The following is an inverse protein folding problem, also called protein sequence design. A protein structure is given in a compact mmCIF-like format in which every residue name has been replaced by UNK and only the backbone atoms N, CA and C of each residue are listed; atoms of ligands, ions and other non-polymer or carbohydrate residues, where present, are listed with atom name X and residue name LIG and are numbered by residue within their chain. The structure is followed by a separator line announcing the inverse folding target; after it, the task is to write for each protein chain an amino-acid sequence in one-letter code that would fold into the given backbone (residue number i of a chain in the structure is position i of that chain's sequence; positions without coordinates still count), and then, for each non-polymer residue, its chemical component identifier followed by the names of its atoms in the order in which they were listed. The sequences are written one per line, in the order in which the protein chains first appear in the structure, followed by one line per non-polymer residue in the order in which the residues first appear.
data_IF_180054704877
#
_entry.id   IF_180054704877
#
_cell.length_a   1.000
_cell.length_b   1.000
_cell.length_c   1.000
_cell.angle_alpha   90.00
_cell.angle_beta   90.00
_cell.angle_gamma   90.00
#
_symmetry.space_group_name_H-M   'P 1'
#
loop_
_entity.id
_entity.type
_entity.pdbx_description
1 polymer ?
#
# COMPACT_ATOMS: atom_id res chain seq x y z
N UNK A 1 3.36 5.05 -9.36
CA UNK A 1 4.01 4.18 -9.12
C UNK A 1 3.39 3.93 -7.49
N UNK A 2 2.41 3.12 -7.24
CA UNK A 2 2.11 3.05 -6.04
C UNK A 2 2.48 2.32 -5.06
N UNK A 3 3.94 1.29 -5.68
CA UNK A 3 4.45 0.32 -4.62
C UNK A 3 5.66 1.50 -4.47
N UNK A 4 5.95 2.75 -5.06
CA UNK A 4 7.23 3.12 -4.00
C UNK A 4 6.69 3.91 -2.80
N UNK A 5 5.78 4.60 -3.00
CA UNK A 5 5.29 5.03 -1.67
C UNK A 5 5.23 4.09 -0.83
N UNK A 6 4.78 2.76 -0.81
CA UNK A 6 4.40 1.73 -0.03
C UNK A 6 5.81 1.60 0.59
N UNK A 7 6.64 1.48 0.15
CA UNK A 7 8.00 0.88 -0.16
C UNK A 7 8.47 1.81 1.71
N UNK A 8 7.72 3.01 1.83
CA UNK A 8 8.16 3.85 2.72
C UNK A 8 7.22 3.42 3.99
N UNK A 9 6.08 2.74 3.25
CA UNK A 9 5.46 2.81 5.25
C UNK A 9 4.42 3.57 5.30
N UNK A 10 4.11 4.97 3.98
CA UNK A 10 3.15 5.47 4.51
C UNK A 10 1.32 5.28 4.15
N UNK A 11 1.03 6.05 4.46
CA UNK A 11 -0.80 5.50 3.87
C UNK A 11 -0.50 6.33 2.48
N UNK A 12 -1.74 5.60 1.83
CA UNK A 12 -1.68 5.85 0.71
C UNK A 12 -3.25 5.90 0.03
N UNK A 13 -3.33 6.87 -0.31
CA UNK A 13 -5.02 7.34 -1.08
C UNK A 13 -4.91 7.73 -2.42
N UNK A 14 -6.13 6.52 -3.12
CA UNK A 14 -6.31 6.53 -4.42
C UNK A 14 -7.60 7.13 -4.74
N UNK A 15 -8.01 7.03 -6.17
CA UNK A 15 -8.96 6.85 -6.60
C UNK A 15 -9.50 5.74 -7.09
N UNK A 16 -10.99 5.54 -7.20
CA UNK A 16 -12.00 4.31 -7.57
C UNK A 16 -11.67 3.61 -8.60
N UNK A 17 -10.49 4.01 -9.57
CA UNK A 17 -10.65 3.59 -10.62
C UNK A 17 -9.45 2.29 -10.76
N UNK A 18 -8.88 1.71 -9.93
CA UNK A 18 -7.60 0.92 -9.73
C UNK A 18 -7.77 -0.34 -9.67
N UNK A 19 -8.60 -1.14 -10.02
CA UNK A 19 -8.97 -2.22 -10.64
C UNK A 19 -8.01 -3.39 -11.67
N UNK A 20 -7.50 -2.33 -12.41
CA UNK A 20 -6.79 -2.64 -13.88
C UNK A 20 -5.21 -3.16 -13.03
N UNK A 21 -5.08 -2.63 -11.83
CA UNK A 21 -3.50 -2.57 -11.15
C UNK A 21 -3.26 -4.07 -9.95
N UNK A 22 -3.04 -4.86 -10.09
CA UNK A 22 -2.75 -5.81 -8.68
C UNK A 22 -2.73 -5.28 -7.51
N UNK A 23 -1.59 -5.07 -7.84
CA UNK A 23 -0.92 -4.39 -6.35
C UNK A 23 -1.78 -3.47 -5.76
N UNK A 24 -2.64 -2.69 -6.48
CA UNK A 24 -3.51 -1.38 -6.08
C UNK A 24 -4.50 -2.26 -5.14
N UNK A 25 -4.97 -3.60 -6.19
CA UNK A 25 -6.17 -4.15 -5.69
C UNK A 25 -5.19 -5.11 -4.05
N UNK A 26 -4.21 -6.07 -4.26
CA UNK A 26 -4.04 -6.33 -2.71
C UNK A 26 -4.05 -4.87 -1.82
N UNK A 27 -3.55 -3.95 -1.87
CA UNK A 27 -3.31 -3.04 -0.82
C UNK A 27 -4.22 -2.14 -0.09
N UNK A 28 -5.49 -2.24 -1.12
CA UNK A 28 -6.83 -1.62 -0.78
C UNK A 28 -7.62 -2.88 -0.03
N UNK A 29 -7.31 -4.34 -0.04
CA UNK A 29 -8.00 -4.85 0.29
C UNK A 29 -7.01 -5.29 1.87
N UNK A 30 -5.84 -5.02 1.77
CA UNK A 30 -4.56 -4.96 3.26
C UNK A 30 -5.24 -3.92 3.82
N UNK A 31 -5.81 -2.64 3.58
CA UNK A 31 -6.55 -1.80 4.29
C UNK A 31 -5.26 -0.43 4.41
N UNK A 32 -4.16 -0.59 3.97
CA UNK A 32 -3.02 0.04 3.65
C UNK A 32 -3.45 1.59 2.28
N UNK A 33 -3.71 0.71 1.77
CA UNK A 33 -4.28 1.99 0.24
C UNK A 33 -5.61 2.08 0.29
N UNK A 34 -6.33 3.31 0.58
CA UNK A 34 -7.54 4.16 0.75
C UNK A 34 -8.13 4.20 -0.24
N UNK A 35 -9.59 4.13 -0.91
CA UNK A 35 -9.77 4.20 -2.26
C UNK A 35 -10.85 5.42 -1.86
N UNK A 36 -11.12 6.55 -2.82
CA UNK A 36 -12.10 7.13 -2.63
C UNK A 36 -12.69 7.86 -3.90
N UNK A 37 -14.03 8.05 -3.81
CA UNK A 37 -14.62 8.15 -4.90
C UNK A 37 -15.07 9.78 -5.06
N UNK A 38 -14.94 10.39 -4.26
CA UNK A 38 -15.12 12.04 -4.06
C UNK A 38 -14.36 13.13 -2.90
N UNK A 39 -14.36 14.23 -3.30
CA UNK A 39 -13.63 14.92 -2.18
C UNK A 39 -14.23 15.28 -1.03
N UNK A 40 -15.45 14.73 -0.98
CA UNK A 40 -16.00 14.56 0.65
C UNK A 40 -14.92 13.57 1.40
N UNK A 41 -14.96 12.12 0.29
CA UNK A 41 -14.70 11.55 1.18
C UNK A 41 -13.04 11.31 1.34
N UNK A 42 -11.85 12.31 0.23
CA UNK A 42 -11.02 12.30 0.50
C UNK A 42 -10.85 13.18 1.66
N UNK A 43 -11.87 14.42 1.82
CA UNK A 43 -11.30 15.09 3.06
C UNK A 43 -11.15 14.49 4.39
N UNK A 44 -12.47 13.75 4.55
CA UNK A 44 -12.55 12.69 5.71
C UNK A 44 -11.84 11.90 5.88
N UNK A 45 -11.06 11.11 4.92
CA UNK A 45 -9.70 10.35 5.20
C UNK A 45 -9.02 11.40 5.27
N UNK A 46 -8.96 12.22 4.93
CA UNK A 46 -7.17 13.25 5.14
C UNK A 46 -7.63 13.79 6.72
N UNK A 47 -8.01 14.33 7.44
CA UNK A 47 -8.60 14.59 8.72
C UNK A 47 -8.65 13.19 9.44
N UNK A 48 -8.95 12.54 8.88
CA UNK A 48 -8.44 11.47 10.49
C UNK A 48 -7.08 10.60 9.87
N UNK A 49 -6.70 10.83 8.86
CA UNK A 49 -5.11 10.46 8.90
C UNK A 49 -4.01 11.53 9.39
N UNK A 50 -4.30 12.55 9.50
CA UNK A 50 -3.71 13.95 9.95
C UNK A 50 -3.66 13.69 11.59
N UNK A 51 -5.04 13.52 11.99
CA UNK A 51 -5.42 13.46 13.24
C UNK A 51 -5.26 12.46 14.30
N UNK A 52 -5.24 11.53 13.53
CA UNK A 52 -4.62 9.71 14.71
C UNK A 52 -3.62 9.09 13.79
N UNK A 53 -2.62 9.54 14.56
CA UNK A 53 -1.08 9.00 14.37
C UNK A 53 -1.16 7.41 14.59
N UNK A 54 -1.33 7.10 15.16
CA UNK A 54 -1.62 5.37 15.23
C UNK A 54 -2.36 4.72 13.98
N UNK A 55 -3.80 5.77 13.84
CA UNK A 55 -4.39 4.98 12.72
C UNK A 55 -3.33 4.94 11.61
N UNK A 56 -2.72 6.22 11.35
CA UNK A 56 -1.94 6.52 10.21
C UNK A 56 -0.60 5.44 10.44
N UNK A 57 0.12 5.35 11.44
CA UNK A 57 1.05 4.30 11.56
C UNK A 57 0.55 3.10 11.02
N UNK A 58 -0.99 2.54 11.45
CA UNK A 58 -1.46 1.19 11.13
C UNK A 58 -1.15 1.06 9.72
N UNK A 59 -2.02 1.87 9.34
CA UNK A 59 -2.05 1.89 7.65
C UNK A 59 -0.81 1.91 6.68
N UNK A 60 0.44 2.71 7.37
CA UNK A 60 1.49 2.41 6.79
C UNK A 60 2.13 1.63 6.75
N UNK A 61 2.32 0.80 7.68
CA UNK A 61 2.50 -0.42 8.02
C UNK A 61 2.62 -1.46 7.42
N UNK A 62 1.04 -1.62 7.18
CA UNK A 62 0.47 -2.57 5.86
C UNK A 62 0.67 -2.53 5.00
N UNK A 63 1.15 -1.32 4.19
CA UNK A 63 1.89 -1.11 2.48
C UNK A 63 3.31 -1.64 3.16
N UNK A 64 3.86 -1.54 4.07
CA UNK A 64 5.70 -1.99 4.20
C UNK A 64 5.70 -3.71 4.04
N UNK A 65 4.48 -3.84 4.90
CA UNK A 65 4.57 -5.10 4.94
C UNK A 65 4.58 -6.05 3.70
N UNK A 66 3.40 -5.27 3.20
CA UNK A 66 3.10 -5.83 1.44
C UNK A 66 4.61 -6.27 0.71
N UNK A 67 4.89 -4.96 0.39
CA UNK A 67 6.28 -4.64 0.11
C UNK A 67 7.53 -5.50 0.57
N UNK A 68 7.46 -5.85 1.68
CA UNK A 68 8.93 -7.19 2.34
C UNK A 68 8.26 -8.25 1.93
N UNK A 69 6.75 -8.65 2.01
CA UNK A 69 6.26 -9.93 1.36
C UNK A 69 6.77 -10.43 0.42
N UNK A 70 6.67 -9.69 -0.15
CA UNK A 70 6.24 -9.20 -2.30
C UNK A 70 8.17 -9.66 -2.31
N UNK A 71 9.06 -8.40 -1.69
CA UNK A 71 10.17 -8.73 -1.60
C UNK A 71 10.93 -9.94 -1.41
N UNK A 72 10.69 -10.62 -0.10
CA UNK A 72 10.83 -11.89 0.33
C UNK A 72 10.44 -13.22 -0.92
N UNK A 73 9.28 -12.84 -1.53
CA UNK A 73 9.15 -14.01 -2.39
C UNK A 73 9.86 -13.53 -3.46
N UNK A 74 10.34 -12.70 -4.20
CA UNK A 74 10.95 -12.63 -5.29
C UNK A 74 12.36 -13.21 -5.03
N UNK A 75 12.65 -13.01 -3.57
CA UNK A 75 14.08 -13.56 -3.20
C UNK A 75 14.38 -14.67 -3.48
N UNK A 76 13.11 -15.51 -2.84
CA UNK A 76 12.98 -16.94 -2.69
C UNK A 76 13.04 -17.75 -4.13
N UNK A 77 12.32 -17.22 -5.02
CA UNK A 77 12.29 -17.54 -6.42
C UNK A 77 13.75 -17.36 -7.74
N UNK A 78 14.59 -16.41 -7.12
CA UNK A 78 15.65 -15.86 -7.48
C UNK A 78 16.34 -16.94 -7.59
N UNK A 79 16.87 -17.05 -5.84
CA UNK A 79 17.47 -18.62 -5.40
C UNK A 79 16.96 -19.41 -6.36
N UNK A 80 16.03 -19.72 -6.02
CA UNK A 80 16.08 -21.40 -6.87
C UNK A 80 16.04 -21.07 -7.91
N UNK A 81 15.60 -19.92 -8.93
CA UNK A 81 16.13 -20.38 -10.68
C UNK A 81 17.91 -20.19 -10.55
N UNK A 82 18.69 -19.98 -9.30
CA UNK A 82 20.05 -19.53 -9.41
C UNK A 82 20.49 -18.13 -9.98
N UNK A 83 19.34 -17.27 -10.01
CA UNK A 83 19.81 -15.74 -10.49
C UNK A 83 20.18 -14.92 -9.44
N UNK A 84 21.54 -14.37 -9.89
CA UNK A 84 22.18 -13.54 -8.79
C UNK A 84 21.67 -11.98 -9.33
N UNK A 85 21.54 -11.22 -8.47
CA UNK A 85 21.03 -10.05 -8.40
C UNK A 85 22.07 -9.11 -8.43
#
# INVERSE_FOLDING_TARGET
NILEPATFGIPIVIGNQYKKFKEAIDLVALKGCISISNQEEFSSIFIKLHADENYRKTVGEKNKQYIQQNLGATRLIMNYLKITL
#
